data_IF_083512202666
#
_entry.id   IF_083512202666
#
_cell.length_a   1.000
_cell.length_b   1.000
_cell.length_c   1.000
_cell.angle_alpha   90.00
_cell.angle_beta   90.00
_cell.angle_gamma   90.00
#
_symmetry.space_group_name_H-M   'P 1'
#
loop_
_entity.id
_entity.type
_entity.pdbx_description
1 polymer ?
#
# COMPACT_ATOMS: atom_id res chain seq x y z
N UNK A 1 15.63 4.41 -13.86
CA UNK A 1 15.21 2.87 -14.18
C UNK A 1 16.00 2.34 -13.17
N UNK A 2 15.53 1.22 -13.04
CA UNK A 2 16.87 -0.34 -12.02
C UNK A 2 16.05 -1.07 -13.71
N UNK A 3 17.47 -1.95 -14.30
CA UNK A 3 17.73 -2.94 -15.40
C UNK A 3 18.32 -4.04 -14.94
N UNK A 4 17.98 -5.35 -15.77
CA UNK A 4 19.07 -6.52 -15.32
C UNK A 4 19.58 -6.74 -14.15
N UNK A 5 19.36 -6.55 -12.74
CA UNK A 5 19.83 -6.35 -11.65
C UNK A 5 19.84 -7.94 -11.53
N UNK A 6 20.98 -8.76 -10.83
CA UNK A 6 20.86 -9.78 -9.91
C UNK A 6 21.31 -9.85 -8.57
N UNK A 7 20.59 -10.27 -7.72
CA UNK A 7 21.41 -10.70 -6.36
C UNK A 7 21.70 -9.11 -6.02
N UNK A 8 21.07 -8.44 -5.82
CA UNK A 8 21.43 -7.00 -5.56
C UNK A 8 20.49 -6.65 -4.77
N UNK A 9 20.82 -5.57 -3.51
CA UNK A 9 20.07 -4.53 -3.14
C UNK A 9 20.06 -3.01 -3.56
N UNK A 10 19.45 -2.90 -4.13
CA UNK A 10 19.29 -1.06 -4.91
C UNK A 10 17.94 -0.61 -4.14
N UNK A 11 18.04 0.44 -4.79
CA UNK A 11 17.30 1.54 -4.89
C UNK A 11 17.24 3.00 -4.75
N UNK A 12 16.36 3.77 -4.34
CA UNK A 12 16.14 4.94 -4.79
C UNK A 12 15.80 6.04 -2.86
N UNK A 13 16.89 6.88 -2.68
CA UNK A 13 16.57 7.34 -1.18
C UNK A 13 15.47 8.45 -1.59
N UNK A 14 15.09 9.19 -0.19
CA UNK A 14 14.17 10.25 -0.67
C UNK A 14 14.71 11.43 -0.85
N UNK A 15 13.90 11.81 -2.00
CA UNK A 15 14.37 12.93 -2.71
C UNK A 15 15.02 13.04 -3.75
N UNK A 16 14.95 12.06 -4.33
CA UNK A 16 16.16 11.13 -5.68
C UNK A 16 15.52 10.80 -6.41
N UNK A 17 13.79 10.95 -6.50
CA UNK A 17 12.89 10.50 -7.44
C UNK A 17 11.79 12.03 -7.66
N UNK A 18 11.48 12.57 -6.55
CA UNK A 18 10.39 13.77 -6.37
C UNK A 18 9.51 13.74 -7.30
N UNK A 19 8.60 12.40 -7.30
CA UNK A 19 7.26 12.54 -8.08
C UNK A 19 7.91 12.28 -9.67
N UNK A 20 9.22 11.71 -10.17
CA UNK A 20 8.92 11.32 -11.82
C UNK A 20 8.96 9.96 -12.29
N UNK A 21 8.62 9.86 -13.22
CA UNK A 21 8.10 7.97 -13.50
C UNK A 21 9.16 7.35 -13.31
N UNK A 22 9.48 5.96 -12.89
CA UNK A 22 10.34 5.11 -12.56
C UNK A 22 10.10 3.62 -13.02
N UNK A 23 11.07 3.04 -13.80
CA UNK A 23 10.79 1.58 -14.25
C UNK A 23 11.95 0.57 -13.76
N UNK A 24 11.53 -0.44 -12.87
CA UNK A 24 12.49 -1.83 -13.03
C UNK A 24 11.89 -2.81 -13.62
N UNK A 25 13.11 -3.24 -14.41
CA UNK A 25 13.09 -4.33 -15.48
C UNK A 25 13.94 -5.18 -15.49
N UNK A 26 13.60 -6.76 -15.29
CA UNK A 26 14.55 -7.39 -15.91
C UNK A 26 15.30 -7.52 -14.66
N UNK A 27 14.76 -8.02 -13.69
CA UNK A 27 15.75 -7.92 -12.73
C UNK A 27 15.06 -9.43 -11.41
N UNK A 28 16.38 -10.03 -10.96
CA UNK A 28 16.07 -11.70 -10.30
C UNK A 28 16.50 -11.46 -8.98
N UNK A 29 15.94 -12.05 -7.91
CA UNK A 29 16.80 -11.71 -6.31
C UNK A 29 17.22 -10.83 -5.88
N UNK A 30 16.59 -9.34 -6.32
CA UNK A 30 16.68 -8.19 -5.91
C UNK A 30 15.85 -8.17 -4.81
N UNK A 31 16.38 -7.18 -4.16
CA UNK A 31 15.86 -6.37 -2.99
C UNK A 31 16.10 -4.92 -3.59
N UNK A 32 14.60 -4.60 -3.69
CA UNK A 32 14.23 -3.20 -4.49
C UNK A 32 13.66 -2.09 -4.00
N UNK A 33 14.58 -0.86 -2.48
CA UNK A 33 13.72 0.10 -2.20
C UNK A 33 13.37 1.23 -2.57
N UNK A 34 12.31 2.02 -2.79
CA UNK A 34 12.06 2.83 -3.46
C UNK A 34 11.72 4.36 -2.24
N UNK A 35 12.45 5.08 -1.64
CA UNK A 35 12.02 5.71 -0.19
C UNK A 35 12.02 7.11 -1.03
N UNK A 36 10.91 6.86 -1.84
CA UNK A 36 10.77 8.37 -2.75
C UNK A 36 9.21 8.15 -3.28
N UNK A 37 8.50 9.31 -3.48
CA UNK A 37 7.32 9.26 -3.98
C UNK A 37 7.52 9.32 -5.65
N UNK A 38 6.83 9.05 -6.52
CA UNK A 38 6.51 8.82 -8.19
C UNK A 38 5.44 8.77 -8.56
N UNK A 39 5.56 9.60 -9.78
CA UNK A 39 4.06 9.74 -10.73
C UNK A 39 3.43 8.27 -11.01
N UNK A 40 4.28 7.47 -11.86
CA UNK A 40 3.88 5.99 -12.19
C UNK A 40 5.19 4.92 -11.91
N UNK A 41 5.04 3.92 -11.69
CA UNK A 41 5.85 2.27 -11.38
C UNK A 41 5.74 1.78 -12.71
N UNK A 42 6.00 0.92 -13.22
CA UNK A 42 6.25 -0.45 -13.93
C UNK A 42 7.07 -1.23 -13.53
N UNK A 43 7.09 -2.08 -13.58
CA UNK A 43 7.75 -3.28 -12.81
C UNK A 43 7.25 -4.38 -14.08
N UNK A 44 8.53 -5.00 -14.67
CA UNK A 44 8.35 -5.97 -15.43
C UNK A 44 9.18 -6.83 -15.40
N UNK A 45 9.15 -8.19 -16.21
CA UNK A 45 9.76 -9.52 -16.14
C UNK A 45 10.34 -9.62 -14.92
N UNK A 46 10.12 -9.52 -14.19
CA UNK A 46 11.19 -9.26 -11.97
C UNK A 46 10.53 -10.78 -11.90
N UNK A 47 11.85 -11.40 -11.47
CA UNK A 47 11.28 -12.66 -10.57
C UNK A 47 12.04 -12.87 -9.27
N UNK A 48 11.27 -13.47 -7.99
CA UNK A 48 12.22 -13.34 -6.53
C UNK A 48 12.78 -12.07 -6.22
N UNK A 49 12.16 -10.93 -6.44
CA UNK A 49 11.97 -9.68 -5.96
C UNK A 49 11.37 -9.50 -5.02
N UNK A 50 12.24 -8.32 -4.44
CA UNK A 50 11.62 -8.32 -2.86
C UNK A 50 11.32 -6.37 -3.01
N UNK A 51 10.06 -5.94 -3.00
CA UNK A 51 10.16 -4.09 -3.23
C UNK A 51 8.99 -4.00 -2.29
N UNK A 52 9.70 -2.40 -1.81
CA UNK A 52 9.07 -1.24 -1.14
C UNK A 52 9.06 -0.33 -2.22
N UNK A 53 7.96 0.56 -2.46
CA UNK A 53 7.40 1.46 -3.45
C UNK A 53 6.87 2.55 -2.58
N UNK A 54 7.72 3.89 -2.69
CA UNK A 54 6.71 4.77 -1.84
C UNK A 54 5.77 5.40 -2.56
N UNK A 55 4.87 6.39 -2.05
CA UNK A 55 3.89 6.74 -2.63
C UNK A 55 3.87 7.08 -4.11
N UNK A 56 3.12 6.25 -4.69
CA UNK A 56 3.01 6.68 -6.43
C UNK A 56 1.86 6.97 -6.88
N UNK A 57 1.57 8.44 -7.19
CA UNK A 57 0.29 9.91 -7.41
C UNK A 57 -0.48 8.86 -8.44
N UNK A 58 -0.03 8.09 -9.75
CA UNK A 58 -1.00 7.17 -10.53
C UNK A 58 -0.59 5.82 -10.27
N UNK A 59 -0.67 5.45 -10.89
CA UNK A 59 -0.54 3.63 -11.26
C UNK A 59 1.03 2.99 -11.14
N UNK A 60 0.83 2.02 -10.29
CA UNK A 60 1.56 1.10 -10.16
C UNK A 60 1.47 -0.31 -10.84
N UNK A 61 2.68 -0.93 -12.32
CA UNK A 61 1.81 -1.74 -12.69
C UNK A 61 2.91 -3.11 -13.13
N UNK A 62 2.47 -3.97 -12.35
CA UNK A 62 3.34 -5.22 -12.55
C UNK A 62 3.02 -5.93 -13.77
N UNK A 63 4.10 -6.53 -14.73
CA UNK A 63 4.06 -6.96 -15.86
C UNK A 63 4.46 -8.33 -15.90
N UNK A 64 4.37 -9.50 -16.15
CA UNK A 64 5.30 -11.15 -16.14
C UNK A 64 6.31 -10.73 -14.85
N UNK A 65 5.65 -11.00 -13.53
CA UNK A 65 6.15 -10.93 -12.57
C UNK A 65 5.95 -12.34 -11.67
N UNK A 66 7.06 -12.62 -11.12
CA UNK A 66 6.95 -14.07 -10.48
C UNK A 66 7.49 -13.80 -9.43
N UNK A 67 7.24 -14.72 -8.27
CA UNK A 67 7.64 -14.68 -6.75
C UNK A 67 8.14 -13.37 -6.14
N UNK A 68 7.03 -12.17 -6.48
CA UNK A 68 7.47 -11.29 -5.98
C UNK A 68 6.80 -10.70 -4.29
N UNK A 69 7.69 -10.21 -3.53
CA UNK A 69 6.94 -9.62 -2.40
C UNK A 69 7.26 -7.93 -2.77
N UNK A 70 5.91 -7.59 -2.17
CA UNK A 70 5.76 -5.93 -2.56
C UNK A 70 5.07 -5.42 -1.00
N UNK A 71 5.29 -4.01 -0.70
CA UNK A 71 4.99 -3.07 -0.21
C UNK A 71 4.45 -2.24 -0.45
N UNK A 72 3.62 -1.27 -1.32
CA UNK A 72 2.67 -0.22 -2.30
C UNK A 72 2.22 0.51 -1.67
N UNK A 73 1.77 1.76 -2.10
CA UNK A 73 1.11 2.62 -2.28
C UNK A 73 1.40 3.43 -3.01
N UNK A 74 -0.27 3.13 -3.99
CA UNK A 74 -0.05 3.87 -5.49
C UNK A 74 -2.33 4.55 -5.15
N UNK A 75 -2.25 5.32 -6.78
CA UNK A 75 -3.80 5.89 -6.89
C UNK A 75 -4.24 4.52 -7.33
N UNK A 76 -3.26 3.78 -8.41
CA UNK A 76 -4.36 2.31 -9.09
C UNK A 76 -2.64 1.71 -8.91
N UNK A 77 -4.04 -0.05 -8.98
CA UNK A 77 -2.76 -0.67 -8.25
C UNK A 77 -3.08 -1.77 -9.58
N UNK A 78 -2.46 -2.39 -10.45
CA UNK A 78 -2.71 -3.22 -12.06
C UNK A 78 -1.35 -4.18 -11.64
N UNK A 79 -2.14 -6.08 -12.14
CA UNK A 79 -1.34 -6.41 -12.63
C UNK A 79 -1.73 -7.63 -13.39
N UNK A 80 -0.70 -7.92 -14.85
CA UNK A 80 -1.10 -8.93 -16.03
C UNK A 80 -0.09 -10.12 -15.90
N UNK A 81 -0.41 -11.03 -16.22
CA UNK A 81 0.55 -12.23 -16.18
C UNK A 81 1.86 -12.21 -15.16
N UNK A 82 0.69 -12.05 -13.94
CA UNK A 82 1.82 -12.03 -12.75
C UNK A 82 1.68 -13.24 -11.75
N UNK A 83 2.47 -14.11 -11.07
CA UNK A 83 2.41 -15.56 -10.34
C UNK A 83 2.89 -15.29 -9.07
N UNK A 84 2.03 -15.68 -8.16
CA UNK A 84 2.71 -15.89 -6.54
C UNK A 84 2.84 -14.34 -5.95
N UNK A 85 2.45 -13.53 -6.31
CA UNK A 85 2.97 -12.15 -5.49
C UNK A 85 2.07 -11.93 -4.36
N UNK A 86 2.97 -11.36 -3.08
CA UNK A 86 2.11 -11.38 -1.76
C UNK A 86 2.42 -9.59 -2.11
N UNK A 87 1.41 -8.78 -1.70
CA UNK A 87 1.50 -7.38 -1.66
C UNK A 87 0.62 -7.10 -0.61
N UNK A 88 1.51 -6.02 0.14
CA UNK A 88 0.97 -5.00 0.88
C UNK A 88 0.90 -3.44 0.37
N UNK A 89 -1.03 -3.70 0.63
CA UNK A 89 -1.07 -2.42 -0.67
C UNK A 89 -1.76 -1.17 0.07
N UNK A 90 -1.44 -0.46 0.09
CA UNK A 90 -2.51 0.91 -0.23
C UNK A 90 -2.96 1.18 -1.23
N UNK A 91 -4.02 1.66 -1.50
CA UNK A 91 -5.00 1.29 -2.93
C UNK A 91 -5.97 2.41 -2.86
N UNK A 92 -5.72 3.72 -3.61
CA UNK A 92 -6.46 4.63 -3.62
C UNK A 92 -7.72 4.50 -4.15
N UNK A 93 -8.36 3.40 -5.49
CA UNK A 93 -9.01 2.39 -6.13
C UNK A 93 -9.34 0.97 -6.15
N UNK A 94 -10.08 0.82 -6.43
CA UNK A 94 -10.26 -0.79 -6.61
C UNK A 94 -8.82 -1.51 -7.32
N UNK A 95 -7.91 -2.29 -6.61
CA UNK A 95 -6.67 -3.11 -7.34
C UNK A 95 -7.57 -4.23 -8.00
N UNK A 96 -6.80 -3.87 -9.29
CA UNK A 96 -7.13 -5.21 -10.35
C UNK A 96 -6.01 -5.90 -10.58
N UNK A 97 -6.14 -7.64 -11.16
CA UNK A 97 -5.52 -7.71 -11.69
C UNK A 97 -5.86 -8.63 -12.88
N UNK A 98 -5.29 -9.23 -13.78
CA UNK A 98 -5.09 -9.67 -15.18
C UNK A 98 -4.38 -11.16 -15.52
N UNK A 99 -5.00 -12.14 -15.72
CA UNK A 99 -4.55 -13.35 -16.40
C UNK A 99 -3.22 -13.50 -15.25
N UNK A 100 -3.40 -13.55 -14.41
CA UNK A 100 -2.76 -13.81 -12.95
C UNK A 100 -3.17 -14.61 -11.90
N UNK A 101 -2.44 -15.16 -11.07
CA UNK A 101 -2.70 -16.42 -10.33
C UNK A 101 -1.99 -16.55 -8.66
N UNK A 102 -2.64 -16.82 -7.88
CA UNK A 102 -1.53 -17.14 -6.48
C UNK A 102 -1.50 -15.35 -6.01
N UNK A 103 -1.95 -14.20 -6.42
CA UNK A 103 -2.22 -13.35 -5.93
C UNK A 103 -2.51 -13.18 -4.32
N UNK A 104 -1.80 -12.28 -3.80
CA UNK A 104 -2.16 -12.64 -2.55
C UNK A 104 -1.99 -10.87 -1.58
N UNK A 105 -2.83 -10.65 -0.75
CA UNK A 105 -3.12 -8.64 -0.40
C UNK A 105 -2.99 -8.81 0.58
N UNK A 106 -2.21 -7.78 1.38
CA UNK A 106 -2.29 -7.47 3.44
C UNK A 106 -2.43 -6.07 2.79
N UNK A 107 -2.98 -5.20 4.49
CA UNK A 107 -3.18 -3.94 4.35
C UNK A 107 -1.78 -3.23 4.60
N UNK A 108 -1.51 -2.13 3.56
CA UNK A 108 -0.05 -1.53 3.74
C UNK A 108 0.50 -1.14 5.37
N UNK A 109 1.37 -1.94 5.58
CA UNK A 109 1.88 -1.52 7.03
C UNK A 109 3.66 -0.83 6.76
N UNK A 110 3.86 0.17 6.85
CA UNK A 110 5.44 0.84 6.88
C UNK A 110 5.46 2.53 7.25
N UNK A 111 6.58 2.60 8.07
CA UNK A 111 7.02 3.91 8.15
C UNK A 111 7.98 4.18 8.04
N UNK A 112 8.41 5.81 7.37
CA UNK A 112 10.01 6.39 7.92
C UNK A 112 9.51 7.93 7.77
N UNK A 113 10.15 8.62 8.25
CA UNK A 113 10.30 9.96 8.58
C UNK A 113 9.17 10.87 7.50
N UNK A 114 9.68 10.67 6.22
CA UNK A 114 9.87 11.15 5.15
C UNK A 114 8.30 10.93 4.74
N UNK A 115 8.03 9.49 4.94
CA UNK A 115 6.84 8.94 4.10
C UNK A 115 5.71 9.74 4.31
N UNK A 116 5.03 10.48 5.04
CA UNK A 116 4.08 11.23 5.18
C UNK A 116 3.96 12.49 4.40
N UNK A 117 5.17 12.92 4.23
CA UNK A 117 5.35 14.35 3.23
C UNK A 117 5.22 13.34 1.62
N UNK A 118 5.26 12.56 1.67
CA UNK A 118 5.52 11.72 0.19
C UNK A 118 4.17 11.25 -0.12
N UNK A 119 2.83 10.94 0.76
CA UNK A 119 1.85 10.91 0.77
C UNK A 119 1.05 11.99 0.24
N UNK A 120 1.63 13.32 0.69
CA UNK A 120 0.91 14.06 0.29
C UNK A 120 1.53 14.91 -0.80
N UNK A 121 2.57 14.58 -1.44
CA UNK A 121 3.20 14.86 -2.75
C UNK A 121 2.67 14.32 -3.50
N UNK A 122 2.11 13.02 -3.44
CA UNK A 122 1.70 12.09 -4.15
C UNK A 122 -0.08 12.22 -4.71
N UNK A 123 -0.53 13.45 -3.82
CA UNK A 123 -1.79 13.53 -3.60
C UNK A 123 -2.81 12.11 -3.14
N UNK A 124 -2.22 11.62 -2.51
CA UNK A 124 -2.50 10.13 -1.92
C UNK A 124 -3.53 10.57 -0.28
N UNK A 125 -4.50 10.22 0.12
CA UNK A 125 -4.97 10.27 1.56
C UNK A 125 -5.17 8.84 2.08
N UNK A 126 -4.01 9.07 3.52
CA UNK A 126 -3.62 7.67 4.63
C UNK A 126 -4.90 6.78 4.47
N UNK A 127 -6.25 7.79 4.14
CA UNK A 127 -7.48 7.48 4.73
C UNK A 127 -8.28 6.79 3.51
N UNK A 128 -7.73 6.95 2.03
CA UNK A 128 -8.50 6.50 1.26
C UNK A 128 -7.95 4.82 0.79
N UNK A 129 -8.29 3.35 1.26
CA UNK A 129 -7.20 2.41 1.05
C UNK A 129 -8.03 1.24 0.84
N UNK A 130 -8.25 0.53 -0.30
CA UNK A 130 -9.13 -0.29 -0.83
C UNK A 130 -8.55 -1.59 -1.56
N UNK A 131 -7.38 -2.01 -0.02
CA UNK A 131 -6.52 -2.90 -0.99
C UNK A 131 -7.09 -4.31 -0.51
N UNK A 132 -8.65 -4.92 0.14
CA UNK A 132 -8.39 -5.72 -0.01
C UNK A 132 -9.79 -6.29 -0.69
N UNK A 133 -10.24 -5.09 -1.97
CA UNK A 133 -11.33 -5.35 -3.09
C UNK A 133 -11.05 -5.75 -3.91
N UNK A 134 -10.65 -6.61 -4.63
CA UNK A 134 -9.83 -7.17 -5.62
C UNK A 134 -10.63 -7.40 -7.06
N UNK A 135 -10.65 -6.34 -7.89
CA UNK A 135 -11.44 -6.81 -9.36
C UNK A 135 -10.27 -7.90 -10.08
N UNK A 136 -10.47 -8.74 -10.47
CA UNK A 136 -10.34 -10.24 -11.62
C UNK A 136 -10.97 -10.00 -12.97
N UNK A 137 -10.25 -9.40 -13.58
CA UNK A 137 -10.55 -9.32 -15.23
C UNK A 137 -10.53 -10.67 -16.10
N UNK A 138 -10.22 -11.75 -15.11
CA UNK A 138 -9.83 -13.28 -16.17
C UNK A 138 -10.30 -14.50 -14.76
N UNK A 139 -11.15 -13.77 -14.44
CA UNK A 139 -11.52 -15.54 -13.43
C UNK A 139 -11.49 -16.70 -13.80
N UNK A 140 -11.45 -17.73 -13.28
CA UNK A 140 -11.39 -19.33 -13.82
C UNK A 140 -12.53 -19.63 -12.87
N UNK A 141 -13.45 -20.34 -13.46
CA UNK A 141 -14.71 -21.28 -12.81
C UNK A 141 -13.66 -21.95 -11.59
N UNK A 142 -14.51 -22.05 -10.37
CA UNK A 142 -13.85 -22.90 -9.66
C UNK A 142 -12.49 -22.89 -9.28
N UNK A 143 -11.65 -22.09 -9.25
CA UNK A 143 -10.45 -21.46 -8.56
C UNK A 143 -10.40 -19.94 -8.53
N UNK A 144 -9.71 -19.48 -7.28
CA UNK A 144 -9.44 -18.38 -7.30
C UNK A 144 -8.21 -17.90 -7.28
N UNK A 145 -7.83 -16.82 -8.27
CA UNK A 145 -6.52 -16.40 -8.50
C UNK A 145 -5.62 -15.61 -7.62
N UNK A 146 -6.91 -15.21 -6.53
CA UNK A 146 -6.50 -14.02 -5.37
C UNK A 146 -6.94 -14.69 -3.93
N UNK A 147 -6.14 -14.02 -3.40
CA UNK A 147 -6.91 -14.20 -1.49
C UNK A 147 -6.10 -13.08 -0.53
N UNK A 148 -6.50 -13.22 0.69
CA UNK A 148 -5.66 -12.19 1.76
C UNK A 148 -4.61 -13.18 2.10
N UNK A 149 -3.59 -12.42 2.81
CA UNK A 149 -2.94 -13.00 3.46
C UNK A 149 -3.31 -12.71 4.70
N UNK A 150 -2.61 -13.62 5.60
CA UNK A 150 -2.78 -14.03 6.86
C UNK A 150 -2.85 -13.29 7.80
N UNK A 151 -3.36 -12.66 8.87
CA UNK A 151 -3.52 -11.08 9.87
C UNK A 151 -2.41 -11.37 10.26
N UNK A 152 -1.95 -12.38 10.88
CA UNK A 152 -0.62 -12.50 11.49
C UNK A 152 1.06 -12.21 11.11
N UNK A 153 0.99 -12.22 8.98
CA UNK A 153 1.77 -11.92 8.48
C UNK A 153 2.50 -10.77 9.02
N UNK A 154 3.83 -11.28 9.64
CA UNK A 154 5.40 -9.52 9.72
C UNK A 154 5.67 -9.77 8.77
N UNK A 155 5.59 -8.21 7.81
CA UNK A 155 5.83 -7.36 6.91
C UNK A 155 7.50 -7.56 6.73
N UNK A 156 8.29 -8.16 7.60
CA UNK A 156 9.26 -8.31 7.44
C UNK A 156 10.09 -9.68 6.56
N UNK A 157 9.14 -10.43 7.16
CA UNK A 157 9.20 -11.79 6.96
C UNK A 157 8.94 -12.08 5.20
N UNK A 158 8.22 -10.93 4.54
CA UNK A 158 7.93 -10.93 3.00
C UNK A 158 9.03 -9.40 2.75
N UNK A 159 9.01 -8.61 3.35
CA UNK A 159 9.61 -7.26 2.67
C UNK A 159 10.85 -7.23 4.15
N UNK A 160 11.91 -7.65 4.00
CA UNK A 160 13.24 -7.46 4.84
C UNK A 160 13.17 -5.68 5.16
N UNK A 161 14.16 -5.17 5.78
CA UNK A 161 14.43 -4.14 6.00
C UNK A 161 15.57 -4.11 5.32
N UNK A 162 16.15 -2.89 4.25
CA UNK A 162 17.30 -2.82 3.57
C UNK A 162 18.66 -2.61 4.82
N UNK A 163 19.28 -3.92 4.42
CA UNK A 163 20.86 -3.73 5.80
C UNK A 163 22.14 -3.14 5.13
N UNK A 164 22.08 -2.94 3.44
CA UNK A 164 22.94 -2.36 3.13
C UNK A 164 23.56 -1.10 4.00
N UNK A 165 24.66 -0.38 3.69
CA UNK A 165 24.99 1.39 4.23
C UNK A 165 24.48 2.61 3.33
N UNK A 166 23.94 1.56 2.40
CA UNK A 166 23.26 2.98 1.30
C UNK A 166 21.85 3.46 1.78
N UNK A 167 20.93 2.83 2.45
CA UNK A 167 19.74 2.70 3.18
C UNK A 167 19.73 3.33 4.58
N UNK A 168 20.97 3.23 5.54
CA UNK A 168 20.98 3.79 6.59
C UNK A 168 20.72 5.01 7.14
N UNK A 169 20.32 5.78 6.48
CA UNK A 169 20.17 7.14 6.58
C UNK A 169 18.17 7.11 6.74
N UNK A 170 17.30 6.02 6.25
CA UNK A 170 16.26 5.87 5.68
C UNK A 170 15.36 4.76 7.30
N UNK A 171 15.07 5.63 8.47
CA UNK A 171 14.67 5.02 9.54
C UNK A 171 13.55 4.39 9.19
N UNK A 172 13.49 3.43 8.84
CA UNK A 172 12.23 2.14 8.58
C UNK A 172 11.90 1.51 9.72
N UNK A 173 10.51 1.55 10.31
CA UNK A 173 9.43 0.64 10.85
C UNK A 173 8.41 0.14 10.52
N UNK A 174 8.44 -1.21 10.66
CA UNK A 174 7.12 -1.86 10.23
C UNK A 174 6.05 -2.74 11.25
N UNK A 175 5.76 -1.87 12.24
CA UNK A 175 5.05 -1.91 13.10
C UNK A 175 3.92 -1.50 12.96
N UNK A 176 3.08 -2.10 13.41
CA UNK A 176 1.74 -1.90 13.35
C UNK A 176 1.09 -0.57 13.90
N UNK A 177 1.09 -0.30 14.91
CA UNK A 177 1.26 1.02 15.53
C UNK A 177 1.58 2.27 14.98
N UNK A 178 3.13 2.16 14.57
CA UNK A 178 3.75 3.41 14.00
C UNK A 178 3.32 3.55 12.13
N UNK A 179 2.85 2.06 11.90
CA UNK A 179 2.21 2.95 10.27
C UNK A 179 1.57 3.71 10.01
N UNK A 180 1.88 4.34 8.99
CA UNK A 180 1.52 5.61 8.23
C UNK A 180 0.03 5.68 7.68
N UNK A 181 -0.45 4.62 7.40
CA UNK A 181 -1.84 4.08 6.44
C UNK A 181 -2.05 3.11 7.91
N UNK A 182 -2.94 3.80 8.23
CA UNK A 182 -4.27 2.78 9.43
C UNK A 182 -4.24 1.52 9.10
N UNK A 183 -4.27 -0.01 9.83
CA UNK A 183 -3.93 -0.75 9.15
C UNK A 183 -5.53 -1.31 9.05
N UNK A 184 -6.54 -1.51 8.35
CA UNK A 184 -7.26 -1.88 8.23
C UNK A 184 -8.08 -3.18 8.25
N UNK A 185 -8.96 -3.99 8.32
CA UNK A 185 -9.46 -5.01 7.90
C UNK A 185 -9.88 -5.84 6.88
N UNK A 186 -10.83 -4.77 6.26
CA UNK A 186 -11.25 -4.61 4.60
C UNK A 186 -12.20 -5.40 4.69
N UNK A 187 -12.25 -6.21 3.51
CA UNK A 187 -12.64 -6.90 3.43
C UNK A 187 -13.07 -8.73 4.04
N UNK A 188 -12.05 -9.12 5.07
CA UNK A 188 -12.16 -9.58 5.79
C UNK A 188 -13.08 -10.49 6.66
N UNK A 189 -13.01 -11.51 7.20
CA UNK A 189 -14.37 -12.25 7.86
C UNK A 189 -14.53 -11.57 9.19
N UNK A 190 -15.87 -10.79 9.51
CA UNK A 190 -16.02 -10.12 10.73
C UNK A 190 -16.54 -11.39 12.17
N UNK A 191 -16.16 -10.99 12.57
CA UNK A 191 -16.58 -12.18 13.83
C UNK A 191 -17.81 -11.84 14.67
N UNK A 192 -18.43 -10.10 14.16
CA UNK A 192 -19.61 -9.60 14.61
C UNK A 192 -20.10 -8.84 13.97
N UNK A 193 -21.60 -8.82 13.81
CA UNK A 193 -22.49 -8.18 12.85
C UNK A 193 -22.82 -5.82 13.41
N UNK A 194 -22.21 -6.11 14.57
CA UNK A 194 -22.17 -4.74 14.70
C UNK A 194 -21.02 -3.68 14.39
N UNK A 195 -21.65 -2.71 13.72
CA UNK A 195 -21.09 -1.90 13.03
C UNK A 195 -21.34 -0.06 14.33
N UNK A 196 -19.81 0.70 13.83
CA UNK A 196 -19.98 1.81 14.50
C UNK A 196 -19.73 2.75 13.48
N UNK A 197 -20.10 3.96 13.17
CA UNK A 197 -19.56 5.10 12.32
C UNK A 197 -18.84 5.83 13.23
N UNK A 198 -17.63 6.55 12.62
CA UNK A 198 -17.01 7.65 12.94
C UNK A 198 -17.06 8.18 12.08
N UNK A 199 -17.22 9.80 12.47
CA UNK A 199 -17.28 10.79 11.45
C UNK A 199 -16.32 12.34 12.02
N UNK A 200 -15.48 12.68 11.05
CA UNK A 200 -14.56 13.48 12.08
C UNK A 200 -14.73 14.88 10.62
N UNK A 201 -15.24 16.20 11.11
CA UNK A 201 -14.80 17.14 9.74
C UNK A 201 -13.37 17.64 10.10
N UNK A 202 -12.82 18.25 8.37
CA UNK A 202 -11.80 18.92 8.65
C UNK A 202 -11.46 20.01 9.15
N UNK A 203 -10.13 20.16 10.12
CA UNK A 203 -9.70 21.07 11.16
C UNK A 203 -8.57 20.63 11.30
N UNK A 204 -7.92 21.51 11.68
CA UNK A 204 -6.19 21.56 12.10
C UNK A 204 -6.00 20.40 12.78
N UNK A 205 -6.66 19.75 13.58
CA UNK A 205 -6.50 18.45 14.50
C UNK A 205 -7.12 17.23 14.16
N UNK A 206 -8.00 17.49 12.77
CA UNK A 206 -8.63 15.92 12.68
C UNK A 206 -8.02 15.18 12.54
N UNK A 207 -6.89 14.49 11.22
CA UNK A 207 -5.83 13.77 10.98
C UNK A 207 -5.27 13.28 12.59
N UNK A 208 -5.30 13.84 13.34
CA UNK A 208 -4.53 13.78 14.70
C UNK A 208 -5.85 12.91 15.36
N UNK A 209 -6.82 13.27 15.57
CA UNK A 209 -7.73 13.28 15.92
C UNK A 209 -7.77 11.72 15.41
N UNK A 210 -8.63 11.75 14.47
CA UNK A 210 -8.74 10.12 13.49
C UNK A 210 -7.92 9.18 13.79
N UNK A 211 -6.63 9.26 13.97
CA UNK A 211 -5.18 8.86 14.48
C UNK A 211 -5.04 7.97 15.75
N UNK A 212 -6.26 9.24 16.61
CA UNK A 212 -5.75 8.79 17.94
C UNK A 212 -6.96 7.89 18.33
N UNK A 213 -7.98 7.87 17.80
CA UNK A 213 -9.42 7.42 17.52
C UNK A 213 -9.17 5.92 16.90
N UNK A 214 -8.46 5.58 16.00
CA UNK A 214 -7.63 4.42 15.68
C UNK A 214 -7.08 3.43 16.75
N UNK A 215 -5.77 4.25 17.33
CA UNK A 215 -5.18 3.82 18.11
C UNK A 215 -5.93 3.02 19.57
N UNK A 216 -7.01 3.78 19.96
CA UNK A 216 -7.48 3.50 21.13
C UNK A 216 -8.84 2.51 21.23
N UNK A 217 -9.54 2.63 19.40
CA UNK A 217 -10.16 1.63 18.98
C UNK A 217 -9.69 0.42 18.93
N UNK A 218 -8.35 -0.05 18.52
CA UNK A 218 -7.95 -1.24 19.00
C UNK A 218 -7.60 -1.77 19.99
N UNK A 219 -7.41 -1.02 21.09
CA UNK A 219 -7.01 -1.45 22.66
C UNK A 219 -8.16 -2.66 23.14
N UNK A 220 -9.88 -2.21 22.75
CA UNK A 220 -10.50 -3.14 23.78
C UNK A 220 -10.55 -4.39 22.76
N UNK A 221 -9.84 -4.56 21.71
CA UNK A 221 -10.26 -5.53 20.43
C UNK A 221 -11.35 -5.69 19.77
N UNK A 222 -11.50 -4.26 19.12
CA UNK A 222 -12.62 -3.80 18.08
C UNK A 222 -11.62 -3.37 16.52
N UNK A 223 -11.93 -3.92 15.98
CA UNK A 223 -11.28 -4.10 14.85
C UNK A 223 -11.78 -2.96 13.28
N UNK A 224 -10.74 -2.33 12.99
CA UNK A 224 -10.92 -1.14 12.11
C UNK A 224 -11.09 -1.62 10.57
N UNK A 225 -12.59 -1.71 10.11
CA UNK A 225 -13.06 -2.41 8.95
C UNK A 225 -12.33 -1.41 7.43
N UNK A 226 -13.08 -0.36 8.10
CA UNK A 226 -11.94 0.72 6.47
C UNK A 226 -12.16 2.13 7.41
N UNK A 227 -11.52 3.10 6.77
CA UNK A 227 -11.43 4.47 6.34
C UNK A 227 -11.55 5.03 5.41
N UNK A 228 -12.18 6.26 5.33
CA UNK A 228 -12.01 7.00 3.89
C UNK A 228 -12.38 8.72 4.03
N UNK A 229 -11.80 9.24 3.25
CA UNK A 229 -11.67 10.83 3.03
C UNK A 229 -12.23 11.52 1.88
N UNK A 230 -13.41 12.26 1.35
CA UNK A 230 -13.80 12.64 0.51
C UNK A 230 -14.41 13.83 1.12
N UNK A 231 -14.72 14.82 0.15
CA UNK A 231 -15.54 16.42 -0.32
C UNK A 231 -17.21 15.29 -0.26
N UNK A 232 -17.42 15.95 0.68
CA UNK A 232 -18.90 15.74 0.86
C UNK A 232 -19.87 17.02 0.37
N UNK A 233 -20.66 17.30 -0.63
CA UNK A 233 -21.30 18.09 -1.08
C UNK A 233 -22.35 18.62 -0.14
N UNK A 234 -22.11 20.16 -0.10
CA UNK A 234 -22.70 21.15 0.57
C UNK A 234 -23.72 21.08 0.30
N UNK A 235 -25.26 20.93 0.95
CA UNK A 235 -26.71 21.51 0.72
C UNK A 235 -26.62 23.08 1.12
N UNK A 236 -27.19 23.82 0.49
CA UNK A 236 -26.51 25.66 -0.19
C UNK A 236 -26.54 26.41 1.31
N UNK A 237 -26.66 25.54 2.68
CA UNK A 237 -26.62 26.26 3.82
C UNK A 237 -25.22 26.40 4.84
N UNK A 238 -23.97 25.69 5.00
CA UNK A 238 -23.10 25.47 6.09
C UNK A 238 -22.19 24.98 5.96
N UNK A 239 -20.61 25.70 6.04
CA UNK A 239 -19.19 25.47 5.51
C UNK A 239 -18.91 24.54 6.75
N UNK A 240 -18.72 23.21 6.45
CA UNK A 240 -17.51 22.41 6.67
C UNK A 240 -16.90 20.87 5.96
N UNK A 241 -16.12 20.54 6.23
CA UNK A 241 -15.42 19.58 5.28
C UNK A 241 -15.25 18.54 6.13
N UNK A 242 -15.43 16.98 5.81
CA UNK A 242 -15.61 15.48 5.91
C UNK A 242 -14.43 14.82 5.68
N UNK A 243 -14.01 13.61 6.59
CA UNK A 243 -13.03 12.74 6.62
C UNK A 243 -14.31 11.63 7.44
N UNK A 244 -14.12 10.07 6.91
CA UNK A 244 -15.11 9.35 6.69
C UNK A 244 -14.76 7.90 7.54
#
# INVERSE_FOLDING_TARGET
>A
MLTGLKDETVGRLPGTLNGQQFAIQDCENCNIYVFDHSATITIDDCTNCRLFLGPVKGSVFFRDCKDCKCVVACQQFRTRDCKKMEVFLSCATQPIIESSSGMRFGCFQYYYPELAFQFKDASLSIFNNNWSNIHDFTPVSGETNWSLLPEDTAVQDCVPLPDTDGFKAVRVSTEASRSIVPITSGQRRKNSDESCLFVFFAGDYTTANARKLTDEVRKPGFHIVQVHCSKVLKSRTASQWLCL
#
